data_IF_017169804430
#
_entry.id   IF_017169804430
#
_cell.length_a   1.000
_cell.length_b   1.000
_cell.length_c   1.000
_cell.angle_alpha   90.00
_cell.angle_beta   90.00
_cell.angle_gamma   90.00
#
_symmetry.space_group_name_H-M   'P 1'
#
loop_
_entity.id
_entity.type
_entity.pdbx_description
1 polymer ?
#
# COMPACT_ATOMS: atom_id res chain seq x y z
N UNK A 1 -23.06 -10.07 -4.38
CA UNK A 1 -21.99 -9.19 -5.43
C UNK A 1 -20.72 -10.30 -5.99
N UNK A 2 -20.18 -9.74 -7.39
CA UNK A 2 -18.85 -10.67 -7.36
C UNK A 2 -17.67 -9.62 -7.62
N UNK A 3 -16.81 -10.04 -6.14
CA UNK A 3 -15.70 -9.21 -6.19
C UNK A 3 -14.59 -10.22 -6.95
N UNK A 4 -13.93 -9.25 -7.83
CA UNK A 4 -12.76 -9.93 -8.40
C UNK A 4 -11.42 -9.28 -7.36
N UNK A 5 -10.05 -10.02 -7.36
CA UNK A 5 -8.61 -9.84 -7.01
C UNK A 5 -8.01 -10.66 -8.07
N UNK A 6 -7.43 -9.52 -8.98
CA UNK A 6 -6.48 -9.21 -9.93
C UNK A 6 -4.76 -9.79 -9.14
N UNK A 7 -3.73 -9.98 -9.96
CA UNK A 7 -2.87 -10.05 -9.48
C UNK A 7 -2.07 -8.73 -9.86
N UNK A 8 -1.08 -8.25 -9.13
CA UNK A 8 -0.49 -6.51 -9.13
C UNK A 8 0.25 -7.09 -10.61
N UNK A 9 0.48 -5.85 -11.27
CA UNK A 9 0.94 -5.76 -12.51
C UNK A 9 1.96 -4.61 -12.85
N UNK A 10 1.99 -4.10 -11.61
CA UNK A 10 3.02 -2.50 -11.37
C UNK A 10 4.14 -3.23 -10.87
N UNK A 11 5.25 -2.80 -11.51
CA UNK A 11 6.59 -3.34 -11.37
C UNK A 11 6.85 -3.19 -9.88
N UNK A 12 7.74 -4.36 -9.01
CA UNK A 12 8.01 -5.00 -7.31
C UNK A 12 6.53 -4.60 -6.65
N UNK A 13 5.01 -4.88 -7.00
CA UNK A 13 4.24 -4.57 -6.28
C UNK A 13 3.73 -6.21 -5.82
N UNK A 14 4.38 -6.49 -4.99
CA UNK A 14 4.27 -8.06 -4.31
C UNK A 14 3.13 -8.26 -3.29
N UNK A 15 2.31 -7.04 -2.89
CA UNK A 15 1.05 -7.27 -1.98
C UNK A 15 0.28 -7.32 -3.42
N UNK A 16 -1.21 -8.22 -2.62
CA UNK A 16 -2.56 -8.34 -3.39
C UNK A 16 -4.05 -7.65 -2.27
N UNK A 17 -4.97 -7.73 -3.05
CA UNK A 17 -5.93 -6.61 -2.75
C UNK A 17 -6.26 -7.09 -1.15
N UNK A 18 -6.59 -8.58 -0.95
CA UNK A 18 -7.22 -8.93 0.17
C UNK A 18 -6.94 -10.46 0.47
N UNK A 19 -6.38 -10.62 1.62
CA UNK A 19 -6.19 -11.47 2.53
C UNK A 19 -7.12 -12.74 2.55
N UNK A 20 -6.95 -14.00 2.79
CA UNK A 20 -7.74 -15.49 2.53
C UNK A 20 -8.99 -14.68 4.08
N UNK A 21 -8.59 -14.28 5.10
CA UNK A 21 -9.50 -13.59 6.33
C UNK A 21 -10.16 -13.05 5.16
N UNK A 22 -9.97 -12.34 4.84
CA UNK A 22 -10.88 -11.03 4.23
C UNK A 22 -11.95 -11.58 3.13
N UNK A 23 -11.38 -12.85 2.16
CA UNK A 23 -12.12 -13.34 1.30
C UNK A 23 -12.83 -13.96 2.15
N UNK A 24 -12.84 -15.16 2.88
CA UNK A 24 -13.43 -15.39 3.87
C UNK A 24 -14.51 -14.81 4.78
N UNK A 25 -14.58 -14.06 5.41
CA UNK A 25 -15.37 -12.77 5.67
C UNK A 25 -16.32 -12.60 4.51
N UNK A 26 -15.97 -12.03 3.43
CA UNK A 26 -16.89 -11.77 2.21
C UNK A 26 -17.73 -13.36 1.99
N UNK A 27 -16.88 -14.12 1.38
CA UNK A 27 -18.09 -15.35 1.47
C UNK A 27 -18.96 -15.88 2.54
N UNK A 28 -18.84 -15.34 3.54
CA UNK A 28 -19.62 -15.67 4.53
C UNK A 28 -21.06 -14.51 4.66
N UNK A 29 -20.96 -13.24 3.95
CA UNK A 29 -21.76 -12.30 3.84
C UNK A 29 -22.43 -12.51 2.89
N UNK A 30 -22.52 -13.89 1.81
CA UNK A 30 -22.87 -14.14 0.66
C UNK A 30 -22.30 -13.22 -0.38
N UNK A 31 -21.09 -12.72 -1.06
CA UNK A 31 -20.25 -12.73 -1.91
C UNK A 31 -19.48 -13.63 -2.33
N UNK A 32 -19.79 -13.66 -3.79
CA UNK A 32 -18.57 -14.32 -4.85
C UNK A 32 -17.63 -13.82 -4.52
N UNK A 33 -16.12 -14.46 -4.67
CA UNK A 33 -15.18 -13.72 -4.54
C UNK A 33 -13.71 -14.42 -5.97
N UNK A 34 -13.80 -13.96 -6.42
CA UNK A 34 -12.37 -14.56 -7.91
C UNK A 34 -10.97 -13.63 -7.06
N UNK A 35 -10.30 -14.98 -7.70
CA UNK A 35 -8.93 -14.55 -7.86
C UNK A 35 -8.31 -14.61 -8.58
N UNK A 36 -7.42 -14.01 -9.44
CA UNK A 36 -6.80 -14.74 -10.41
C UNK A 36 -5.46 -15.51 -9.82
N UNK A 37 -5.34 -16.81 -10.22
CA UNK A 37 -4.34 -17.55 -10.33
C UNK A 37 -2.85 -16.95 -9.68
N UNK A 38 -2.42 -17.50 -8.44
CA UNK A 38 -1.28 -16.83 -8.14
C UNK A 38 -0.93 -15.42 -7.80
N UNK A 39 -2.51 -14.49 -7.56
CA UNK A 39 -2.02 -13.25 -7.40
C UNK A 39 -1.41 -12.93 -6.15
N UNK A 40 -2.26 -13.82 -4.85
CA UNK A 40 -1.35 -13.85 -3.75
C UNK A 40 0.52 -14.23 -3.29
N UNK A 41 0.87 -14.60 -4.63
CA UNK A 41 2.10 -15.69 -4.45
C UNK A 41 3.13 -14.53 -4.14
N UNK A 42 3.04 -13.34 -4.31
CA UNK A 42 4.25 -12.15 -3.45
C UNK A 42 3.78 -12.10 -2.01
N UNK A 43 3.06 -11.98 -1.56
CA UNK A 43 2.74 -12.01 -0.40
C UNK A 43 2.69 -13.06 0.14
N UNK A 44 3.36 -14.11 0.13
CA UNK A 44 3.31 -15.83 0.56
C UNK A 44 2.08 -16.12 0.72
N UNK A 45 1.08 -15.92 0.12
CA UNK A 45 -0.12 -16.47 0.00
C UNK A 45 -0.24 -17.24 -1.20
N UNK A 46 -0.56 -18.80 -0.51
CA UNK A 46 -0.37 -19.85 -2.23
C UNK A 46 -2.37 -20.27 -2.41
N UNK A 47 -2.59 -19.97 -3.97
CA UNK A 47 -3.72 -20.42 -4.19
C UNK A 47 -4.71 -21.26 -3.31
N UNK A 48 -4.06 -22.76 -2.86
CA UNK A 48 -4.86 -23.63 -1.97
C UNK A 48 -4.98 -22.57 -1.09
N UNK A 49 -4.73 -21.47 0.00
CA UNK A 49 -5.18 -21.09 1.11
C UNK A 49 -6.47 -20.00 0.76
N UNK A 50 -6.64 -19.79 -0.95
CA UNK A 50 -7.48 -18.57 -1.50
C UNK A 50 -8.78 -19.95 -1.51
N UNK A 51 -8.87 -21.15 -1.92
CA UNK A 51 -9.32 -21.92 -2.25
C UNK A 51 -10.32 -22.85 -1.42
N UNK A 52 -9.41 -22.76 -0.13
CA UNK A 52 -9.88 -23.29 0.81
C UNK A 52 -10.81 -22.20 1.95
N UNK A 53 -10.67 -21.28 1.61
CA UNK A 53 -12.01 -20.16 2.23
C UNK A 53 -13.06 -19.90 0.95
N UNK A 54 -13.03 -20.69 -0.09
CA UNK A 54 -14.35 -20.91 -0.85
C UNK A 54 -13.89 -20.08 -2.05
N UNK A 55 -12.62 -19.31 -2.25
CA UNK A 55 -12.92 -18.10 -3.52
C UNK A 55 -12.63 -19.21 -4.92
N UNK A 56 -12.77 -18.45 -6.00
CA UNK A 56 -12.76 -19.16 -6.95
C UNK A 56 -11.65 -18.62 -7.83
N UNK A 57 -10.88 -19.77 -8.04
CA UNK A 57 -9.26 -19.39 -9.34
C UNK A 57 -9.59 -19.13 -10.40
N UNK A 58 -9.29 -17.73 -10.99
CA UNK A 58 -9.11 -17.80 -12.25
C UNK A 58 -7.95 -17.04 -13.18
N UNK A 59 -7.72 -18.38 -14.06
CA UNK A 59 -6.55 -17.87 -14.79
C UNK A 59 -6.64 -17.13 -15.82
N UNK A 60 -7.65 -16.31 -16.42
CA UNK A 60 -7.75 -15.27 -17.42
C UNK A 60 -7.72 -13.87 -16.89
N UNK A 61 -7.24 -13.19 -16.97
CA UNK A 61 -7.33 -11.99 -16.38
C UNK A 61 -9.27 -11.15 -16.65
N UNK A 62 -8.52 -11.21 -18.22
CA UNK A 62 -9.85 -10.20 -18.79
C UNK A 62 -11.37 -11.55 -18.45
N UNK A 63 -11.42 -12.37 -18.22
CA UNK A 63 -12.73 -13.36 -17.36
C UNK A 63 -13.04 -12.29 -16.21
N UNK A 64 -11.91 -12.19 -15.22
CA UNK A 64 -12.00 -12.21 -13.50
C UNK A 64 -12.61 -10.72 -13.57
N UNK A 65 -12.05 -9.63 -15.03
CA UNK A 65 -12.41 -7.87 -15.00
C UNK A 65 -14.01 -8.45 -15.37
N UNK A 66 -14.40 -8.93 -16.57
CA UNK A 66 -15.73 -9.34 -16.92
C UNK A 66 -16.44 -9.60 -16.11
N UNK A 67 -16.63 -10.46 -15.41
CA UNK A 67 -16.95 -11.36 -14.34
C UNK A 67 -17.90 -10.59 -13.15
N UNK A 68 -16.92 -9.44 -12.43
CA UNK A 68 -16.61 -8.86 -11.38
C UNK A 68 -17.32 -7.52 -11.57
N UNK A 69 -18.46 -7.34 -10.52
CA UNK A 69 -19.06 -5.88 -10.00
C UNK A 69 -17.75 -5.47 -9.43
N UNK A 70 -17.22 -5.88 -8.38
CA UNK A 70 -16.09 -4.50 -7.77
C UNK A 70 -14.59 -5.86 -7.72
N UNK A 71 -13.76 -5.00 -8.47
CA UNK A 71 -12.08 -4.93 -8.55
C UNK A 71 -11.65 -4.29 -7.16
N UNK A 72 -11.21 -4.69 -6.18
CA UNK A 72 -10.08 -4.93 -5.30
C UNK A 72 -8.40 -5.06 -5.69
N UNK A 73 -7.94 -3.67 -5.95
CA UNK A 73 -6.42 -4.08 -5.59
C UNK A 73 -5.76 -2.83 -5.12
N UNK A 74 -4.55 -3.59 -4.62
CA UNK A 74 -3.41 -2.11 -4.10
C UNK A 74 -3.37 -1.43 -4.67
N UNK A 75 -2.76 -1.13 -6.05
CA UNK A 75 -2.01 -0.16 -6.98
C UNK A 75 -2.95 0.40 -8.13
N UNK A 76 -2.45 1.26 -8.69
CA UNK A 76 -3.67 1.51 -9.92
C UNK A 76 -3.73 1.03 -10.94
N UNK A 77 -4.79 1.17 -11.49
CA UNK A 77 -4.39 0.34 -13.00
C UNK A 77 -3.36 0.56 -13.95
N UNK A 78 -2.84 -0.27 -14.44
CA UNK A 78 -2.07 -0.28 -15.82
C UNK A 78 -2.89 0.52 -17.19
N UNK A 79 -2.02 1.28 -17.77
CA UNK A 79 -3.34 1.52 -19.24
C UNK A 79 -3.41 0.32 -20.10
N UNK A 80 -2.77 -0.86 -19.78
CA UNK A 80 -3.35 -2.12 -20.26
C UNK A 80 -4.69 -2.90 -20.08
N UNK A 81 -4.15 -2.65 -18.68
CA UNK A 81 -5.93 -3.27 -17.63
C UNK A 81 -7.00 -2.03 -17.59
N UNK A 82 -6.27 -0.98 -18.06
CA UNK A 82 -7.75 -0.13 -18.24
C UNK A 82 -8.38 -0.38 -19.34
N UNK A 83 -8.28 -1.56 -20.73
CA UNK A 83 -9.12 -1.72 -21.47
C UNK A 83 -10.33 -3.12 -21.08
N UNK A 84 -9.94 -3.81 -19.95
CA UNK A 84 -10.56 -4.90 -19.22
C UNK A 84 -11.75 -4.17 -18.65
N UNK A 85 -11.71 -2.92 -18.65
CA UNK A 85 -12.38 -2.09 -17.29
C UNK A 85 -13.92 -1.62 -18.70
N UNK A 86 -15.15 -2.28 -17.56
CA UNK A 86 -16.73 -2.16 -18.18
C UNK A 86 -17.59 -1.17 -17.31
N UNK A 87 -18.52 -0.70 -18.09
CA UNK A 87 -19.24 0.29 -17.51
C UNK A 87 -20.25 -0.54 -16.40
N UNK A 88 -20.24 -0.07 -15.41
CA UNK A 88 -21.10 -0.55 -14.02
C UNK A 88 -19.99 -1.06 -13.10
N UNK A 89 -18.60 -1.47 -13.39
CA UNK A 89 -17.87 -2.05 -12.51
C UNK A 89 -17.76 -1.02 -11.58
N UNK A 90 -17.03 -1.08 -10.30
CA UNK A 90 -16.28 -0.59 -9.07
C UNK A 90 -14.91 -0.79 -9.12
N UNK A 91 -14.21 -0.04 -8.68
CA UNK A 91 -12.60 -0.08 -8.43
C UNK A 91 -12.45 0.30 -7.11
N UNK A 92 -11.68 -0.28 -6.54
CA UNK A 92 -11.16 0.18 -5.19
C UNK A 92 -9.91 -0.17 -4.95
N UNK A 93 -8.93 0.84 -5.00
CA UNK A 93 -7.34 1.06 -4.90
C UNK A 93 -7.00 2.22 -4.55
N UNK A 94 -5.42 2.20 -4.65
CA UNK A 94 -4.97 3.48 -4.60
C UNK A 94 -4.82 3.95 -6.19
N UNK A 95 -5.13 5.32 -6.38
CA UNK A 95 -5.09 5.62 -7.79
C UNK A 95 -4.37 6.75 -8.21
N UNK A 96 -3.45 7.27 -7.46
CA UNK A 96 -2.85 8.35 -7.08
C UNK A 96 -3.13 9.75 -8.60
N UNK A 97 -4.47 9.77 -8.67
CA UNK A 97 -4.97 10.42 -10.07
C UNK A 97 -4.23 12.00 -10.06
N UNK A 98 -4.11 12.77 -9.32
CA UNK A 98 -3.48 13.66 -9.10
C UNK A 98 -2.11 13.87 -9.95
N UNK A 99 -1.45 13.05 -9.72
CA UNK A 99 0.10 12.52 -10.23
C UNK A 99 -0.03 11.62 -11.49
N UNK A 100 -1.03 11.38 -11.74
CA UNK A 100 -1.44 10.66 -13.39
C UNK A 100 -2.77 10.80 -13.89
N UNK A 101 -2.69 12.18 -15.13
CA UNK A 101 -3.51 12.28 -15.63
C UNK A 101 -3.87 11.94 -16.92
N UNK A 102 -3.02 10.80 -17.73
CA UNK A 102 -3.39 9.70 -18.16
C UNK A 102 -4.07 8.65 -17.87
N UNK A 103 -4.13 8.43 -16.55
CA UNK A 103 -4.65 7.28 -16.34
C UNK A 103 -6.29 7.71 -16.01
N UNK A 104 -6.31 9.13 -15.20
CA UNK A 104 -7.56 9.49 -15.70
C UNK A 104 -8.50 9.77 -16.55
N UNK A 105 -7.70 10.31 -17.88
CA UNK A 105 -8.32 9.90 -18.65
C UNK A 105 -8.68 8.77 -19.11
N UNK A 106 -8.23 7.60 -18.63
CA UNK A 106 -8.05 6.54 -19.31
C UNK A 106 -9.89 5.87 -18.30
N UNK A 107 -9.61 6.06 -17.28
CA UNK A 107 -10.60 5.50 -16.33
C UNK A 107 -11.90 6.25 -16.60
N UNK A 108 -11.62 7.71 -16.96
CA UNK A 108 -12.88 8.62 -17.20
C UNK A 108 -14.00 7.74 -18.97
N UNK A 109 -12.53 7.45 -19.36
CA UNK A 109 -13.74 6.67 -20.85
C UNK A 109 -14.15 5.21 -20.35
N UNK A 110 -13.63 4.60 -19.55
CA UNK A 110 -13.99 3.37 -19.08
C UNK A 110 -15.94 3.54 -18.34
N UNK A 111 -15.88 4.28 -17.48
CA UNK A 111 -17.18 5.08 -16.90
C UNK A 111 -16.90 3.93 -15.69
N UNK A 112 -16.15 3.20 -15.25
CA UNK A 112 -16.79 2.99 -14.01
C UNK A 112 -16.57 3.81 -12.69
N UNK A 113 -17.34 3.36 -11.70
CA UNK A 113 -16.94 4.20 -10.41
C UNK A 113 -15.70 3.59 -10.00
N UNK A 114 -14.45 4.88 -9.52
CA UNK A 114 -13.23 4.66 -8.94
C UNK A 114 -13.11 5.08 -7.71
N UNK A 115 -12.99 4.18 -6.85
CA UNK A 115 -12.77 5.20 -5.15
C UNK A 115 -11.39 4.90 -4.73
N UNK A 116 -10.57 5.78 -4.33
CA UNK A 116 -9.16 5.89 -4.56
C UNK A 116 -9.02 5.99 -2.51
N UNK A 117 -8.13 4.59 -2.31
CA UNK A 117 -8.15 4.27 -1.14
C UNK A 117 -7.07 5.90 -0.10
N UNK A 118 -6.66 6.43 -0.75
CA UNK A 118 -6.05 7.91 -0.61
C UNK A 118 -7.00 9.11 -0.12
N UNK A 119 -8.12 8.84 -0.49
CA UNK A 119 -8.86 9.86 -0.48
C UNK A 119 -10.36 9.53 0.55
N UNK A 120 -9.88 8.36 0.79
CA UNK A 120 -11.23 7.61 1.67
C UNK A 120 -10.90 8.60 3.24
N UNK A 121 -12.16 9.74 3.94
CA UNK A 121 -11.60 10.31 4.83
C UNK A 121 -12.92 10.41 5.56
N UNK A 122 -12.31 10.37 7.07
CA UNK A 122 -13.45 10.46 7.51
C UNK A 122 -14.10 11.45 8.09
N UNK A 123 -14.88 12.29 8.87
CA UNK A 123 -15.37 13.75 9.51
C UNK A 123 -14.51 14.48 10.25
N UNK A 124 -13.52 13.53 10.86
CA UNK A 124 -12.08 13.78 11.50
C UNK A 124 -11.40 14.39 10.37
N UNK A 125 -11.04 14.47 9.58
CA UNK A 125 -10.19 14.88 8.28
C UNK A 125 -9.24 13.43 8.25
N UNK A 126 -8.99 12.80 8.62
CA UNK A 126 -8.16 11.16 8.68
C UNK A 126 -8.39 10.76 7.85
N UNK A 127 -7.31 9.97 6.81
CA UNK A 127 -7.12 9.26 5.92
C UNK A 127 -7.06 7.57 6.15
N UNK A 128 -7.96 6.86 7.16
CA UNK A 128 -7.71 5.85 7.90
C UNK A 128 -7.03 4.38 6.65
N UNK A 129 -6.94 4.41 5.55
CA UNK A 129 -6.69 3.36 4.73
C UNK A 129 -5.09 4.07 4.36
N UNK A 130 -4.97 4.97 4.01
CA UNK A 130 -3.74 5.40 3.98
C UNK A 130 -2.73 5.55 5.30
N UNK A 131 -3.06 5.95 6.31
CA UNK A 131 -2.32 5.95 7.61
C UNK A 131 -1.53 4.48 8.05
N UNK A 132 -1.98 3.61 8.23
CA UNK A 132 -1.50 2.89 8.23
C UNK A 132 -0.13 2.53 7.21
N UNK A 133 -0.64 2.48 5.97
CA UNK A 133 0.40 2.63 4.92
C UNK A 133 2.06 4.02 5.06
N UNK A 134 1.23 4.58 5.73
CA UNK A 134 2.30 5.74 6.17
C UNK A 134 3.27 5.62 7.04
N UNK A 135 2.68 4.85 8.38
CA UNK A 135 3.06 4.53 9.43
C UNK A 135 4.53 3.24 8.77
N UNK A 136 3.74 2.31 8.07
CA UNK A 136 5.11 1.80 7.73
C UNK A 136 6.07 1.65 6.82
N UNK A 137 5.90 2.80 5.97
CA UNK A 137 6.96 3.18 5.39
C UNK A 137 7.88 4.22 6.02
N UNK A 138 7.45 5.14 7.11
CA UNK A 138 8.09 6.06 8.07
C UNK A 138 9.50 4.89 8.52
N UNK A 139 8.61 3.68 9.28
CA UNK A 139 9.51 3.01 9.53
C UNK A 139 10.55 2.50 8.57
N UNK A 140 10.21 1.71 7.50
CA UNK A 140 11.14 1.41 6.45
C UNK A 140 11.90 2.34 6.36
N UNK A 141 11.63 3.28 5.98
CA UNK A 141 12.55 4.37 6.11
C UNK A 141 14.19 4.53 7.12
N UNK A 142 13.58 4.34 8.44
CA UNK A 142 14.85 4.10 8.79
C UNK A 142 15.31 2.77 8.45
N UNK A 143 15.26 1.84 8.69
CA UNK A 143 15.10 0.12 8.04
C UNK A 143 16.35 0.72 7.17
N UNK A 144 15.73 0.72 6.11
CA UNK A 144 16.50 0.65 4.66
C UNK A 144 18.07 1.91 5.45
N UNK A 145 17.41 2.78 5.99
CA UNK A 145 18.57 3.56 6.43
C UNK A 145 19.70 2.75 6.62
N UNK A 146 19.85 2.47 7.58
CA UNK A 146 20.36 1.40 8.65
C UNK A 146 21.31 0.06 7.59
N UNK A 147 20.86 -0.44 6.68
CA UNK A 147 21.56 -1.19 5.31
C UNK A 147 22.15 0.26 4.31
N UNK A 148 21.86 1.22 3.90
CA UNK A 148 22.81 1.88 3.75
C UNK A 148 23.80 2.74 4.23
N UNK A 149 24.19 3.12 5.28
CA UNK A 149 24.78 3.69 6.52
C UNK A 149 26.15 3.12 6.47
N UNK A 150 26.10 1.73 6.03
CA UNK A 150 27.06 0.76 6.30
C UNK A 150 28.42 1.06 5.10
N UNK A 151 29.18 1.10 5.51
CA UNK A 151 30.65 0.96 4.26
C UNK A 151 30.64 0.39 2.98
N UNK A 152 30.08 -0.97 3.21
CA UNK A 152 30.09 -2.06 1.86
C UNK A 152 28.67 -1.60 1.17
N UNK A 153 28.53 -0.40 1.48
CA UNK A 153 27.02 -0.12 0.87
C UNK A 153 27.50 0.99 0.47
N UNK A 154 28.95 1.79 0.40
CA UNK A 154 28.96 3.15 0.37
C UNK A 154 28.88 3.84 1.39
N UNK A 155 28.38 3.82 2.06
CA UNK A 155 27.95 4.62 3.38
C UNK A 155 28.66 5.28 3.78
N UNK A 156 28.83 6.17 5.36
CA UNK A 156 29.53 6.79 6.01
C UNK A 156 30.29 6.01 6.92
N UNK A 157 29.63 4.32 7.11
CA UNK A 157 29.96 3.57 8.53
C UNK A 157 29.54 3.42 9.70
N UNK A 158 28.65 3.97 9.84
CA UNK A 158 27.84 4.78 10.59
C UNK A 158 26.75 3.58 11.38
N UNK A 159 26.91 3.12 12.27
CA UNK A 159 25.85 2.13 13.08
C UNK A 159 24.43 3.12 13.48
N UNK A 160 23.33 2.79 13.10
CA UNK A 160 22.28 3.66 13.42
C UNK A 160 21.59 3.05 15.24
N UNK A 161 22.10 2.00 15.61
CA UNK A 161 21.76 1.22 16.33
C UNK A 161 22.79 1.78 17.80
N UNK A 162 22.27 2.58 18.88
CA UNK A 162 23.71 3.14 19.27
C UNK A 162 24.51 2.09 20.15
N UNK A 163 25.64 2.21 20.41
CA UNK A 163 26.60 1.48 21.50
C UNK A 163 27.36 2.16 22.38
N UNK A 164 27.42 1.90 23.61
CA UNK A 164 28.35 2.70 24.70
C UNK A 164 29.48 3.03 24.21
N UNK A 165 29.57 4.46 24.52
CA UNK A 165 30.83 4.95 23.93
C UNK A 165 31.09 5.51 22.39
N UNK A 166 30.31 5.37 21.71
CA UNK A 166 29.91 5.73 20.53
C UNK A 166 28.81 7.13 20.11
N UNK A 167 29.82 8.18 19.06
CA UNK A 167 28.34 9.34 18.96
C UNK A 167 27.07 8.64 18.29
N UNK A 168 25.75 9.17 18.90
CA UNK A 168 24.55 8.80 18.18
C UNK A 168 24.48 9.07 16.38
N UNK A 169 23.76 8.62 15.85
CA UNK A 169 23.73 9.24 14.05
C UNK A 169 22.72 10.02 14.29
N UNK A 170 22.83 11.11 13.63
CA UNK A 170 22.15 12.37 13.39
C UNK A 170 21.08 11.88 12.19
N UNK A 171 19.65 12.24 12.78
CA UNK A 171 18.75 11.65 11.32
C UNK A 171 17.91 13.45 11.66
N UNK A 172 17.84 13.91 10.06
CA UNK A 172 17.51 14.56 10.42
C UNK A 172 15.57 14.49 9.27
N UNK A 173 14.28 14.83 9.71
CA UNK A 173 12.82 14.44 9.06
C UNK A 173 12.15 15.44 8.37
N UNK A 174 12.08 15.17 7.46
CA UNK A 174 11.22 16.67 6.92
C UNK A 174 9.73 16.11 6.49
N UNK A 175 9.21 16.67 8.12
CA UNK A 175 7.40 16.38 7.59
C UNK A 175 7.28 15.95 8.98
N UNK A 176 6.35 16.18 9.94
CA UNK A 176 5.42 15.56 11.20
C UNK A 176 4.62 15.09 10.89
N UNK A 177 4.14 14.66 9.77
CA UNK A 177 3.06 13.23 9.35
C UNK A 177 3.05 11.85 9.88
N UNK A 178 1.91 11.51 9.83
CA UNK A 178 2.33 9.89 9.96
C UNK A 178 3.83 9.22 9.83
N UNK A 179 3.78 9.29 8.62
CA UNK A 179 5.32 8.98 8.26
C UNK A 179 6.60 9.78 9.24
N UNK A 180 6.97 10.58 9.27
CA UNK A 180 7.35 11.42 9.60
C UNK A 180 7.56 10.84 12.01
N UNK A 181 6.56 10.71 11.94
CA UNK A 181 6.14 10.29 13.46
C UNK A 181 6.91 8.74 13.66
N UNK A 182 6.46 7.85 12.72
CA UNK A 182 6.90 6.94 13.10
C UNK A 182 7.99 6.30 12.17
N UNK A 183 9.32 7.70 11.74
CA UNK A 183 10.06 7.32 11.41
C UNK A 183 10.85 8.02 12.45
N UNK A 184 10.46 8.85 13.11
CA UNK A 184 11.51 9.70 14.11
C UNK A 184 11.34 8.90 15.34
N UNK A 185 9.90 7.71 15.85
CA UNK A 185 9.59 6.98 16.62
C UNK A 185 10.76 5.83 16.82
N UNK A 186 10.78 5.29 15.55
CA UNK A 186 11.83 4.62 15.04
C UNK A 186 13.20 4.82 15.45
N UNK A 187 13.75 5.80 15.08
CA UNK A 187 15.25 6.42 14.81
C UNK A 187 15.58 6.79 16.40
N UNK A 188 14.80 6.94 16.90
CA UNK A 188 14.97 7.29 18.49
C UNK A 188 15.14 6.03 19.32
N UNK A 189 14.18 5.27 19.17
CA UNK A 189 14.27 3.63 19.87
C UNK A 189 15.51 3.01 19.12
N UNK A 190 16.24 3.47 18.37
CA UNK A 190 17.37 2.87 17.70
C UNK A 190 18.59 3.71 18.67
N UNK A 191 18.57 4.69 19.32
CA UNK A 191 19.57 5.43 19.78
C UNK A 191 20.04 6.60 19.04
N UNK A 192 19.57 7.00 17.92
CA UNK A 192 19.51 8.08 16.87
C UNK A 192 19.28 9.88 17.49
N UNK A 193 19.89 10.62 17.50
CA UNK A 193 19.76 12.13 17.45
C UNK A 193 18.91 12.54 16.12
N UNK A 194 17.46 12.52 16.50
CA UNK A 194 16.68 13.24 15.56
C UNK A 194 15.99 14.90 15.90
N UNK A 195 16.03 15.05 14.42
CA UNK A 195 15.95 16.26 14.68
C UNK A 195 14.07 16.27 13.28
N UNK A 196 13.19 16.69 13.50
CA UNK A 196 12.07 16.80 12.48
C UNK A 196 11.67 18.00 12.10
N UNK A 197 11.71 18.53 11.06
CA UNK A 197 11.19 19.91 10.88
C UNK A 197 9.94 19.96 9.97
N UNK A 198 8.93 21.10 10.57
CA UNK A 198 7.47 20.73 9.54
C UNK A 198 7.18 21.82 9.66
N UNK A 199 6.15 22.59 8.61
CA UNK A 199 5.65 23.35 8.43
C UNK A 199 4.28 23.34 9.41
N UNK A 200 3.99 24.83 10.26
CA UNK A 200 3.19 24.57 11.15
C UNK A 200 3.59 24.12 12.50
N UNK A 201 3.16 25.16 13.90
CA UNK A 201 3.47 24.53 15.17
C UNK A 201 2.51 23.60 15.28
N UNK A 202 1.63 23.37 14.85
CA UNK A 202 0.59 22.66 15.69
C UNK A 202 1.08 21.51 15.26
N UNK A 203 1.63 20.41 14.29
CA UNK A 203 1.90 19.70 13.78
C UNK A 203 3.14 19.26 14.98
N UNK A 204 3.98 19.83 15.08
CA UNK A 204 5.11 19.59 15.89
C UNK A 204 4.72 19.47 17.59
N UNK A 205 3.51 20.07 17.40
CA UNK A 205 2.57 19.74 19.08
C UNK A 205 2.28 18.10 19.19
N UNK A 206 1.85 17.96 18.01
CA UNK A 206 1.43 16.49 18.25
C UNK A 206 2.61 15.24 17.95
N UNK A 207 3.77 15.37 17.60
CA UNK A 207 4.63 14.70 17.36
C UNK A 207 5.21 14.35 19.43
#
# INVERSE_FOLDING_TARGET
MIIGLPKETKDQELRVGITPDGVETLIKSGHRVLVEKNAGLGSGISDHSYEEVGAELINEPERLFSDSELIVKVKEFQIHECELLHPGLTSFSFLSLGANPTLAKALLKSRITAIAYETVELNDGTLPILQPMSALTGRLAIDVSTHYLKSPQGGSGKLLSSVSGADSVKVVILGAGTAGFHAAELALNMGAEVTVLSRGQERLKKL
#
